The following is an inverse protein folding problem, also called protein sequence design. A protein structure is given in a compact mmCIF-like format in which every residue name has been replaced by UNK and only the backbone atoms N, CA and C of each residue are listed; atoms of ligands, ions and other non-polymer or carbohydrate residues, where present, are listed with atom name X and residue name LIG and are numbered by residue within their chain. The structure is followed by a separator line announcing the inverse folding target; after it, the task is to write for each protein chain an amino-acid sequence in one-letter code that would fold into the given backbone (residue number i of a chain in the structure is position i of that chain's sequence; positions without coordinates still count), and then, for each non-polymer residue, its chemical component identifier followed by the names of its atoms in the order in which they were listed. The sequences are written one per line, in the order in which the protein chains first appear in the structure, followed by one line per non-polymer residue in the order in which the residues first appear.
data_IF_859149176319
#
_entry.id   IF_859149176319
#
_cell.length_a   1.000
_cell.length_b   1.000
_cell.length_c   1.000
_cell.angle_alpha   90.00
_cell.angle_beta   90.00
_cell.angle_gamma   90.00
#
_symmetry.space_group_name_H-M   'P 1'
#
loop_
_entity.id
_entity.type
_entity.pdbx_description
1 polymer ?
#
# COMPACT_ATOMS: atom_id res chain seq x y z
N UNK A 1 -20.42 19.67 1.53
CA UNK A 1 -20.75 18.28 0.59
C UNK A 1 -21.44 17.21 1.14
N UNK A 2 -22.31 16.54 0.39
CA UNK A 2 -23.01 15.21 1.53
C UNK A 2 -22.57 14.68 2.46
N UNK A 3 -23.09 14.11 3.13
CA UNK A 3 -22.18 13.11 4.33
C UNK A 3 -21.99 11.87 3.64
N UNK A 4 -23.28 11.22 2.81
CA UNK A 4 -23.30 10.22 2.53
C UNK A 4 -22.11 9.95 0.90
N UNK A 5 -22.00 10.63 -0.09
CA UNK A 5 -21.16 11.35 -1.13
C UNK A 5 -19.82 11.44 -0.50
N UNK A 6 -19.26 11.79 0.85
CA UNK A 6 -17.95 11.55 1.34
C UNK A 6 -17.67 10.52 1.79
N UNK A 7 -18.64 9.58 2.34
CA UNK A 7 -17.94 8.33 3.01
C UNK A 7 -17.96 7.48 1.61
N UNK A 8 -19.07 7.38 0.46
CA UNK A 8 -18.32 6.64 -0.86
C UNK A 8 -16.83 6.87 -1.49
N UNK A 9 -16.43 8.04 -1.41
CA UNK A 9 -15.18 8.67 -2.03
C UNK A 9 -14.45 8.25 -1.25
N UNK A 10 -14.35 8.04 0.14
CA UNK A 10 -13.66 7.61 1.21
C UNK A 10 -13.49 5.99 0.59
N UNK A 11 -14.89 5.11 1.07
CA UNK A 11 -14.58 4.00 0.43
C UNK A 11 -13.85 3.48 -0.95
N UNK A 12 -14.37 4.38 -1.95
CA UNK A 12 -13.52 3.97 -3.56
C UNK A 12 -12.31 4.31 -3.08
N UNK A 13 -11.39 5.29 -2.36
CA UNK A 13 -9.69 5.22 -2.57
C UNK A 13 -9.18 4.25 -2.00
N UNK A 14 -10.22 3.27 -1.07
CA UNK A 14 -9.69 1.81 -0.41
C UNK A 14 -9.99 0.25 -1.38
N UNK A 15 -10.91 1.26 -2.40
CA UNK A 15 -10.84 0.27 -3.80
C UNK A 15 -10.00 -0.17 -4.74
N UNK A 16 -9.24 0.84 -4.74
CA UNK A 16 -8.21 1.53 -5.62
C UNK A 16 -7.03 0.00 -5.41
N UNK A 17 -6.24 0.12 -4.32
CA UNK A 17 -5.54 -0.75 -3.75
C UNK A 17 -5.95 -1.93 -4.01
N UNK A 18 -7.30 -2.22 -3.32
CA UNK A 18 -7.71 -3.65 -3.06
C UNK A 18 -7.86 -4.21 -4.87
N UNK A 19 -8.13 -2.91 -5.81
CA UNK A 19 -8.13 -3.58 -7.23
C UNK A 19 -6.69 -4.20 -7.54
N UNK A 20 -5.85 -3.58 -7.27
CA UNK A 20 -4.28 -3.82 -7.71
C UNK A 20 -3.47 -4.68 -6.91
N UNK A 21 -3.89 -4.84 -5.72
CA UNK A 21 -3.42 -6.16 -5.25
C UNK A 21 -3.72 -7.59 -5.76
N UNK A 22 -5.24 -7.48 -5.58
CA UNK A 22 -5.77 -8.87 -6.38
C UNK A 22 -5.85 -9.18 -7.79
N UNK A 23 -5.52 -7.84 -8.85
CA UNK A 23 -5.02 -8.08 -10.15
C UNK A 23 -3.77 -8.78 -10.02
N UNK A 24 -2.89 -8.39 -9.33
CA UNK A 24 -1.74 -8.66 -9.37
C UNK A 24 -1.60 -10.37 -8.79
N UNK A 25 -2.48 -10.70 -7.44
CA UNK A 25 -2.27 -11.58 -7.24
C UNK A 25 -2.74 -12.95 -8.39
N UNK A 26 -3.89 -12.68 -9.12
CA UNK A 26 -4.04 -13.35 -10.34
C UNK A 26 -3.41 -13.18 -11.68
N UNK A 27 -2.44 -11.98 -11.85
CA UNK A 27 -1.72 -12.29 -12.85
C UNK A 27 -0.25 -13.13 -12.75
N UNK A 28 0.25 -12.47 -11.40
CA UNK A 28 1.48 -13.24 -11.08
C UNK A 28 1.65 -14.73 -10.27
N UNK A 29 0.46 -15.23 -10.20
CA UNK A 29 -0.18 -16.73 -9.33
C UNK A 29 0.93 -17.42 -9.29
N UNK A 30 1.46 -17.84 -10.57
CA UNK A 30 2.15 -19.20 -10.85
C UNK A 30 3.66 -18.87 -9.90
N UNK A 31 3.87 -17.41 -10.20
CA UNK A 31 5.21 -17.29 -9.72
C UNK A 31 5.26 -17.04 -7.84
N UNK A 32 3.98 -16.37 -8.02
CA UNK A 32 3.95 -16.47 -6.02
C UNK A 32 3.32 -17.75 -5.10
N UNK A 33 3.37 -18.88 -6.08
CA UNK A 33 3.10 -20.48 -5.45
C UNK A 33 4.73 -20.64 -4.93
N UNK A 34 5.52 -19.99 -4.87
CA UNK A 34 6.84 -20.29 -5.08
C UNK A 34 7.01 -19.83 -2.97
N UNK A 35 7.97 -21.05 -2.60
CA UNK A 35 8.40 -20.80 -0.96
C UNK A 35 9.34 -19.96 -0.50
N UNK A 36 8.55 -18.94 0.24
CA UNK A 36 10.10 -18.52 0.89
C UNK A 36 10.99 -19.10 1.87
N UNK A 37 12.04 -18.35 2.36
CA UNK A 37 12.97 -19.41 3.08
C UNK A 37 12.18 -20.58 4.45
N UNK A 38 11.39 -19.66 4.99
CA UNK A 38 10.69 -20.12 5.83
C UNK A 38 9.63 -20.47 5.89
N UNK A 39 9.30 -21.22 4.61
CA UNK A 39 8.02 -22.35 4.25
C UNK A 39 6.67 -21.51 3.46
N UNK A 40 6.61 -20.16 3.83
CA UNK A 40 5.02 -19.68 3.44
C UNK A 40 5.64 -19.15 2.27
N UNK A 41 4.43 -19.43 1.47
CA UNK A 41 4.13 -18.90 -0.12
C UNK A 41 3.91 -17.64 -0.14
N UNK A 42 4.77 -16.70 -0.69
CA UNK A 42 4.74 -15.50 -1.43
C UNK A 42 3.63 -14.81 -1.61
N UNK A 43 2.13 -15.79 -2.37
CA UNK A 43 0.95 -15.34 -2.40
C UNK A 43 0.35 -14.71 -0.94
N UNK A 44 0.99 -15.66 -0.22
CA UNK A 44 -0.21 -14.44 1.36
C UNK A 44 0.52 -13.12 1.71
N UNK A 45 1.33 -12.66 1.05
CA UNK A 45 2.05 -11.26 1.23
C UNK A 45 1.29 -10.71 0.28
N UNK A 46 0.59 -11.11 -0.64
CA UNK A 46 -0.55 -9.89 -1.26
C UNK A 46 -1.98 -10.51 -0.80
N UNK A 47 -2.30 -11.61 -0.36
CA UNK A 47 -3.63 -12.10 0.18
C UNK A 47 -3.87 -11.27 1.68
N UNK A 48 -3.25 -10.77 2.43
CA UNK A 48 -3.17 -10.48 3.74
C UNK A 48 -3.67 -8.71 3.25
N UNK A 49 -2.65 -7.99 2.01
CA UNK A 49 -3.14 -6.64 2.04
C UNK A 49 -4.86 -6.39 1.45
N UNK A 50 -5.20 -7.74 0.36
CA UNK A 50 -6.33 -7.98 -0.23
C UNK A 50 -7.19 -8.03 0.75
N UNK A 51 -7.28 -8.64 2.02
CA UNK A 51 -8.34 -8.98 3.17
C UNK A 51 -8.19 -7.48 4.05
N UNK A 52 -7.66 -7.20 4.06
CA UNK A 52 -7.25 -5.41 4.67
C UNK A 52 -7.97 -4.34 4.35
N UNK A 53 -8.18 -4.36 2.89
CA UNK A 53 -8.40 -3.28 2.11
C UNK A 53 -9.71 -3.89 1.55
N UNK A 54 -10.32 -4.88 1.52
CA UNK A 54 -11.73 -5.25 1.56
C UNK A 54 -12.86 -4.86 2.38
N UNK A 55 -12.06 -4.95 4.27
CA UNK A 55 -12.79 -5.04 5.01
C UNK A 55 -12.60 -3.70 5.20
N UNK A 56 -11.65 -2.95 4.64
CA UNK A 56 -11.65 -0.82 5.38
C UNK A 56 -12.70 -0.18 4.28
N UNK A 57 -12.66 -1.22 2.58
CA UNK A 57 -13.50 -0.19 1.53
C UNK A 57 -15.40 -0.83 2.42
N UNK A 58 -15.46 -1.78 3.05
CA UNK A 58 -17.00 -2.30 3.35
C UNK A 58 -17.09 -1.59 4.80
N UNK A 59 -16.94 -1.64 6.01
CA UNK A 59 -16.52 -1.01 6.97
C UNK A 59 -16.16 0.33 7.62
N UNK A 60 -14.94 0.65 6.55
CA UNK A 60 -14.54 2.14 7.20
C UNK A 60 -14.24 2.23 8.56
N UNK A 61 -13.23 1.33 9.26
CA UNK A 61 -13.46 1.00 10.38
C UNK A 61 -11.83 1.63 11.10
N UNK A 62 -11.90 2.12 12.19
CA UNK A 62 -10.66 2.45 13.10
C UNK A 62 -9.57 1.68 12.99
N UNK A 63 -10.10 0.37 13.11
CA UNK A 63 -9.45 -0.48 13.21
C UNK A 63 -9.00 -1.08 11.47
N UNK A 64 -9.53 -1.28 10.60
CA UNK A 64 -9.09 -1.18 8.95
C UNK A 64 -8.22 -0.16 9.15
N UNK A 65 -8.13 0.92 9.32
CA UNK A 65 -7.44 2.30 9.24
C UNK A 65 -6.47 2.15 9.61
N UNK A 66 -5.76 1.37 11.11
CA UNK A 66 -4.89 1.09 11.72
C UNK A 66 -3.98 0.04 10.94
N UNK A 67 -5.13 -0.95 10.18
CA UNK A 67 -3.98 -1.96 9.73
C UNK A 67 -3.48 -1.38 7.91
N UNK A 68 -4.30 -0.68 7.95
CA UNK A 68 -3.44 -0.18 6.26
C UNK A 68 -2.77 0.82 6.39
N UNK A 69 -2.65 2.05 7.54
CA UNK A 69 -1.34 2.59 7.91
C UNK A 69 0.18 1.57 8.24
N UNK A 70 -0.35 0.59 8.73
CA UNK A 70 1.19 -0.47 9.12
C UNK A 70 1.07 -0.98 7.90
N UNK A 71 0.39 -1.47 6.90
CA UNK A 71 0.79 -1.53 5.74
C UNK A 71 1.94 -0.45 5.33
N UNK A 72 1.02 0.25 4.93
CA UNK A 72 1.46 1.89 4.26
C UNK A 72 3.03 2.08 4.84
N UNK A 73 3.37 1.48 6.22
CA UNK A 73 4.57 1.69 7.02
C UNK A 73 6.03 1.03 6.80
N UNK A 74 4.95 -0.45 6.49
CA UNK A 74 5.96 -1.46 6.27
C UNK A 74 6.31 -1.48 4.63
N UNK A 75 5.36 -1.42 3.86
CA UNK A 75 5.79 -0.57 2.40
C UNK A 75 6.94 0.45 2.11
N UNK A 76 6.41 1.20 3.25
CA UNK A 76 7.93 2.20 3.00
C UNK A 76 9.48 2.18 3.77
N UNK A 77 9.38 0.96 4.38
CA UNK A 77 10.33 0.87 5.11
C UNK A 77 10.71 -0.35 4.03
N UNK A 78 10.31 -0.64 3.55
CA UNK A 78 10.78 -2.29 2.85
C UNK A 78 11.58 -0.87 1.62
N UNK A 79 10.77 0.04 1.20
CA UNK A 79 11.08 0.74 -0.17
C UNK A 79 12.03 1.43 0.32
N UNK A 80 12.73 1.70 1.28
CA UNK A 80 13.96 2.91 2.02
C UNK A 80 15.00 2.18 2.31
N UNK A 81 14.52 0.58 2.91
CA UNK A 81 16.07 -0.26 2.46
C UNK A 81 16.66 -0.95 1.25
N UNK A 82 15.68 -0.81 0.35
CA UNK A 82 15.97 -1.09 -1.28
C UNK A 82 16.40 0.19 -1.92
N UNK A 83 15.89 1.32 -1.70
CA UNK A 83 16.68 2.02 -1.84
C UNK A 83 18.05 2.44 -1.19
N UNK A 84 18.50 2.46 -0.12
CA UNK A 84 19.66 2.01 0.40
C UNK A 84 20.45 1.17 -0.05
N UNK A 85 20.02 -0.06 -0.62
CA UNK A 85 20.52 -0.84 -1.39
C UNK A 85 21.11 -0.23 -2.65
N UNK A 86 20.50 -0.37 -3.10
CA UNK A 86 20.37 0.46 -4.60
C UNK A 86 21.22 1.74 -4.58
N UNK A 87 21.77 2.19 -3.75
CA UNK A 87 23.04 3.77 -3.73
C UNK A 87 23.41 3.02 -3.09
N UNK A 88 24.08 2.03 -2.24
CA UNK A 88 25.12 1.77 -1.50
C UNK A 88 25.79 0.38 -2.20
N UNK A 89 25.66 -0.15 -3.55
CA UNK A 89 26.13 -1.16 -4.34
C UNK A 89 26.60 -0.11 -5.44
N UNK A 90 27.90 -0.08 -5.48
CA UNK A 90 28.98 0.83 -5.87
C UNK A 90 28.29 1.92 -7.21
N UNK A 91 28.50 3.60 -6.69
CA UNK A 91 28.72 4.23 -7.36
C UNK A 91 27.97 4.40 -8.57
N UNK A 92 26.12 4.44 -7.96
CA UNK A 92 25.17 4.56 -8.65
C UNK A 92 25.03 6.10 -9.49
N UNK A 93 25.42 5.61 -11.00
CA UNK A 93 25.32 6.66 -11.69
C UNK A 93 23.91 6.64 -12.15
N UNK A 94 23.03 7.15 -11.22
CA UNK A 94 21.70 7.68 -11.40
C UNK A 94 21.54 8.51 -12.45
N UNK A 95 21.19 8.66 -13.50
CA UNK A 95 20.41 9.43 -14.64
C UNK A 95 19.82 10.30 -13.53
N UNK A 96 19.70 11.64 -14.06
CA UNK A 96 19.26 13.09 -13.88
C UNK A 96 17.41 13.02 -14.01
N UNK A 97 16.89 12.19 -14.88
CA UNK A 97 15.40 11.35 -14.72
C UNK A 97 15.50 10.41 -13.36
N UNK A 98 16.31 9.46 -13.37
CA UNK A 98 15.99 8.79 -12.39
C UNK A 98 15.73 9.27 -10.98
N UNK A 99 16.83 9.76 -10.66
CA UNK A 99 16.46 11.33 -10.09
C UNK A 99 15.39 11.88 -9.56
N UNK A 100 15.20 12.03 -10.24
CA UNK A 100 13.98 13.29 -10.67
C UNK A 100 12.39 12.07 -10.52
N UNK A 101 12.71 11.11 -11.07
CA UNK A 101 11.25 10.34 -10.97
C UNK A 101 11.07 9.64 -9.16
N UNK A 102 11.81 9.34 -8.99
CA UNK A 102 12.51 8.88 -7.43
C UNK A 102 11.60 9.94 -6.23
N UNK A 103 12.16 10.99 -6.34
CA UNK A 103 11.40 12.41 -5.77
C UNK A 103 10.03 12.50 -5.56
N UNK A 104 9.64 12.50 -7.13
CA UNK A 104 8.01 12.29 -7.46
C UNK A 104 7.26 11.15 -7.21
N UNK A 105 7.62 9.71 -7.17
CA UNK A 105 7.53 8.65 -6.12
C UNK A 105 7.47 8.87 -4.69
N UNK A 106 8.39 9.50 -3.92
CA UNK A 106 8.48 10.24 -2.70
C UNK A 106 7.21 11.01 -1.92
N UNK A 107 7.16 11.84 -3.22
CA UNK A 107 5.91 13.19 -2.68
C UNK A 107 4.27 12.09 -3.31
N UNK A 108 4.20 11.60 -4.18
CA UNK A 108 2.54 10.46 -4.31
C UNK A 108 2.65 9.67 -3.37
N UNK A 109 3.65 8.82 -2.75
CA UNK A 109 3.67 8.45 -1.91
C UNK A 109 3.39 9.17 -0.47
N UNK A 110 3.99 9.77 0.16
CA UNK A 110 3.27 10.99 0.94
C UNK A 110 2.01 11.47 0.95
N UNK A 111 1.75 11.65 -0.33
CA UNK A 111 0.87 12.45 -0.73
C UNK A 111 -0.42 11.21 -0.34
N UNK A 112 -0.67 10.25 -0.62
CA UNK A 112 -1.21 9.06 -0.41
C UNK A 112 -1.67 8.93 1.07
N UNK A 113 0.07 9.27 1.86
CA UNK A 113 -0.58 8.83 3.40
C UNK A 113 -1.13 9.95 3.91
N UNK A 114 -1.26 11.34 3.24
CA UNK A 114 -1.50 12.35 3.64
C UNK A 114 -3.20 12.40 3.49
N UNK A 115 -3.41 12.03 2.37
CA UNK A 115 -5.01 11.21 1.94
C UNK A 115 -5.63 10.80 3.23
N UNK A 116 -4.93 9.30 3.55
CA UNK A 116 -5.53 8.24 4.42
C UNK A 116 -5.35 9.14 5.68
N UNK A 117 -4.52 10.01 6.02
CA UNK A 117 -4.93 10.69 7.18
C UNK A 117 -6.26 11.63 7.14
N UNK A 118 -6.52 12.70 6.32
CA UNK A 118 -7.12 13.57 6.47
C UNK A 118 -8.43 12.61 6.53
N UNK A 119 -8.63 11.53 5.37
CA UNK A 119 -10.14 11.06 5.52
C UNK A 119 -9.82 9.69 6.68
N UNK A 120 -9.27 9.82 7.72
CA UNK A 120 -9.71 8.77 8.73
C UNK A 120 -10.92 9.02 9.40
N UNK A 121 -11.84 7.31 9.15
CA UNK A 121 -12.71 7.21 10.37
C UNK A 121 -12.47 7.94 11.80
N UNK A 122 -13.16 8.97 11.93
CA UNK A 122 -13.74 9.76 13.37
C UNK A 122 -14.78 9.21 14.29
N UNK A 123 -15.21 8.23 13.89
CA UNK A 123 -16.77 7.92 14.53
C UNK A 123 -16.32 6.49 15.08
N UNK A 124 -16.59 6.42 16.69
CA UNK A 124 -16.15 5.32 16.96
C UNK A 124 -16.60 3.86 16.89
N UNK A 125 -15.45 3.03 17.52
CA UNK A 125 -15.68 1.46 17.10
C UNK A 125 -17.35 1.16 17.61
N UNK A 126 -17.89 1.06 16.92
CA UNK A 126 -19.64 -0.22 17.45
C UNK A 126 -19.02 -1.59 17.78
#
# INVERSE_FOLDING_TARGET
MNKRLKEVLIRLLYVIPLLLFTTELFYSLDSLNSTTSFGIKYKYAFIIPIFIFAYQSIRNSKLGWLLVLSLYLTFLTIWVIRLIEAFSMVGAKFTYGQYLLFWVFVLLYLGIGFVYYKFRPKTRLF
#
